data_IF_745809255564
#
_entry.id   IF_745809255564
#
_cell.length_a   1.000
_cell.length_b   1.000
_cell.length_c   1.000
_cell.angle_alpha   90.00
_cell.angle_beta   90.00
_cell.angle_gamma   90.00
#
_symmetry.space_group_name_H-M   'P 1'
#
loop_
_entity.id
_entity.type
_entity.pdbx_description
1 polymer ?
#
# COMPACT_ATOMS: atom_id res chain seq x y z
N UNK A 1 9.91 -10.60 16.22
CA UNK A 1 8.56 -12.03 16.94
C UNK A 1 6.90 -10.83 15.89
N UNK A 2 6.54 -12.14 15.21
CA UNK A 2 5.31 -11.16 14.94
C UNK A 2 4.64 -11.43 15.77
N UNK A 3 4.21 -10.54 16.82
CA UNK A 3 2.77 -10.64 17.68
C UNK A 3 1.26 -10.83 16.87
N UNK A 4 0.87 -12.00 17.26
CA UNK A 4 -0.22 -12.16 16.68
C UNK A 4 -1.34 -11.12 16.97
N UNK A 5 -1.64 -10.33 16.33
CA UNK A 5 -2.38 -9.29 16.77
C UNK A 5 -3.99 -9.70 16.05
N UNK A 6 -4.96 -9.64 16.95
CA UNK A 6 -6.27 -9.85 16.64
C UNK A 6 -6.62 -9.08 15.27
N UNK A 7 -8.04 -9.57 14.28
CA UNK A 7 -8.41 -8.60 13.77
C UNK A 7 -9.28 -7.54 14.37
N UNK A 8 -9.63 -7.30 15.60
CA UNK A 8 -9.91 -5.90 15.63
C UNK A 8 -8.78 -5.08 16.29
N UNK A 9 -7.76 -5.54 16.79
CA UNK A 9 -6.48 -4.78 16.47
C UNK A 9 -6.13 -4.19 15.43
N UNK A 10 -6.16 -5.43 14.24
CA UNK A 10 -5.37 -4.59 13.30
C UNK A 10 -6.45 -3.61 12.27
N UNK A 11 -7.79 -4.02 12.30
CA UNK A 11 -8.98 -3.04 12.31
C UNK A 11 -8.61 -1.28 12.80
N UNK A 12 -8.06 -1.58 14.25
CA UNK A 12 -7.88 -0.12 14.79
C UNK A 12 -6.50 0.26 14.21
N UNK A 13 -5.80 -0.59 14.12
CA UNK A 13 -4.05 0.02 13.50
C UNK A 13 -4.82 0.34 11.42
N UNK A 14 -5.42 -0.08 10.95
CA UNK A 14 -5.62 0.13 10.09
C UNK A 14 -6.49 1.97 9.76
N UNK A 15 -7.34 2.01 10.95
CA UNK A 15 -8.37 2.95 11.19
C UNK A 15 -7.64 4.22 11.43
N UNK A 16 -6.10 4.45 12.24
CA UNK A 16 -5.16 4.98 12.90
C UNK A 16 -3.90 5.07 10.97
N UNK A 17 -3.79 4.38 10.32
CA UNK A 17 -3.16 4.02 8.98
C UNK A 17 -3.97 5.10 8.20
N UNK A 18 -5.25 5.12 7.78
CA UNK A 18 -5.82 5.84 7.17
C UNK A 18 -5.97 7.42 7.59
N UNK A 19 -6.38 7.48 9.34
CA UNK A 19 -6.43 9.10 10.11
C UNK A 19 -4.98 9.16 9.40
N UNK A 20 -3.60 8.99 9.41
CA UNK A 20 -2.91 9.82 9.83
C UNK A 20 -2.72 10.04 7.83
N UNK A 21 -2.93 9.28 7.18
CA UNK A 21 -2.43 9.15 5.97
C UNK A 21 -3.44 10.88 5.14
N UNK A 22 -4.82 10.55 5.33
CA UNK A 22 -5.59 11.83 4.91
C UNK A 22 -4.83 13.43 6.40
N UNK A 23 -5.11 12.96 7.37
CA UNK A 23 -4.07 14.00 7.89
C UNK A 23 -2.84 15.00 7.14
N UNK A 24 -2.05 13.95 6.61
CA UNK A 24 -0.82 14.41 6.10
C UNK A 24 -0.98 14.97 4.71
N UNK A 25 -1.81 14.39 3.78
CA UNK A 25 -2.57 14.96 2.60
C UNK A 25 -3.56 16.66 2.85
N UNK A 26 -4.03 15.93 3.58
CA UNK A 26 -5.37 17.44 3.74
C UNK A 26 -4.36 18.45 4.35
N UNK A 27 -3.47 18.27 5.55
CA UNK A 27 -2.31 19.34 5.53
C UNK A 27 -1.10 19.49 4.71
N UNK A 28 -1.00 18.87 3.89
CA UNK A 28 -0.32 19.72 2.51
C UNK A 28 -1.23 20.36 1.41
N UNK A 29 -2.58 19.79 1.68
CA UNK A 29 -4.15 20.38 0.53
C UNK A 29 -3.90 19.96 -0.60
N UNK A 30 -3.13 18.80 -1.27
CA UNK A 30 -3.63 18.42 -2.39
C UNK A 30 -2.57 16.92 -2.59
N UNK A 31 -3.11 15.95 -2.90
CA UNK A 31 -2.27 14.29 -2.95
C UNK A 31 -2.96 13.30 -3.72
N UNK A 32 -2.51 11.81 -3.90
CA UNK A 32 -3.06 10.83 -4.48
C UNK A 32 -3.81 10.46 -3.53
N UNK A 33 -4.78 11.07 -2.98
CA UNK A 33 -5.83 10.15 -1.61
C UNK A 33 -6.54 9.05 -2.27
N UNK A 34 -7.20 8.81 -3.51
CA UNK A 34 -7.82 8.10 -4.00
C UNK A 34 -6.93 6.13 -3.67
N UNK A 35 -5.57 6.59 -4.38
CA UNK A 35 -5.08 5.11 -4.43
C UNK A 35 -4.52 4.68 -3.11
N UNK A 36 -3.94 5.70 -2.13
CA UNK A 36 -3.78 5.89 -0.96
C UNK A 36 -4.64 4.78 -0.04
N UNK A 37 -5.79 5.46 0.12
CA UNK A 37 -6.94 4.59 0.84
C UNK A 37 -7.50 3.19 0.51
N UNK A 38 -6.99 3.17 -1.13
CA UNK A 38 -7.39 1.46 -0.98
C UNK A 38 -6.65 0.56 -1.03
N UNK A 39 -5.81 0.96 -0.14
CA UNK A 39 -4.38 -0.36 0.17
C UNK A 39 -4.02 0.29 1.83
N UNK A 40 -4.83 0.72 2.32
CA UNK A 40 -4.90 0.64 4.12
C UNK A 40 -4.67 -0.36 4.97
N UNK A 41 -5.54 -1.68 4.54
CA UNK A 41 -5.84 -3.06 4.68
C UNK A 41 -4.36 -4.10 4.54
N UNK A 42 -4.60 -3.77 3.33
CA UNK A 42 -3.22 -4.88 2.73
C UNK A 42 -2.10 -4.56 3.37
N UNK A 43 -1.40 -2.83 3.79
CA UNK A 43 -0.31 -2.39 4.21
C UNK A 43 -0.37 -2.47 5.86
N UNK A 44 -1.58 -2.98 6.62
CA UNK A 44 -1.97 -3.03 7.81
C UNK A 44 -1.37 -4.23 7.84
N UNK A 45 -2.38 -5.27 7.14
CA UNK A 45 -1.94 -6.98 7.31
C UNK A 45 -0.69 -7.01 6.92
N UNK A 46 0.07 -6.81 6.25
CA UNK A 46 1.57 -6.56 6.03
C UNK A 46 2.57 -6.29 6.49
N UNK A 47 2.31 -5.15 7.25
CA UNK A 47 3.16 -4.65 8.30
C UNK A 47 3.41 -5.12 9.49
N UNK A 48 2.37 -5.37 9.86
CA UNK A 48 1.85 -5.88 11.53
C UNK A 48 1.94 -7.65 11.77
N UNK A 49 1.14 -7.98 10.70
CA UNK A 49 0.96 -9.86 11.32
C UNK A 49 1.85 -10.16 10.06
N UNK A 50 2.02 -9.74 8.49
CA UNK A 50 2.73 -11.10 7.77
C UNK A 50 4.08 -11.26 7.60
N UNK A 51 4.76 -10.28 7.85
CA UNK A 51 5.93 -9.59 7.15
C UNK A 51 7.14 -9.83 8.21
N UNK A 52 8.20 -10.42 8.34
CA UNK A 52 9.25 -10.69 9.05
C UNK A 52 10.10 -9.45 8.61
N UNK A 53 9.80 -7.82 9.57
CA UNK A 53 10.60 -7.14 9.22
C UNK A 53 10.91 -6.52 10.93
N UNK A 54 12.10 -5.12 11.01
CA UNK A 54 12.46 -5.18 12.34
C UNK A 54 12.81 -3.57 12.27
N UNK A 55 11.54 -2.54 12.87
CA UNK A 55 11.79 -1.07 12.72
C UNK A 55 12.98 -0.84 13.70
N UNK A 56 13.48 -1.29 14.48
CA UNK A 56 15.02 -1.01 15.09
C UNK A 56 16.05 -1.46 14.10
N UNK A 57 15.77 -2.32 13.25
CA UNK A 57 17.15 -2.98 12.71
C UNK A 57 16.50 -2.91 11.32
N UNK A 58 16.11 -2.21 10.42
CA UNK A 58 15.81 -1.79 8.82
C UNK A 58 16.61 -2.95 8.12
N UNK A 59 17.96 -3.01 8.32
CA UNK A 59 18.35 -3.80 7.19
C UNK A 59 19.12 -4.99 7.71
N UNK A 60 17.76 -5.33 8.46
CA UNK A 60 18.35 -6.65 9.05
C UNK A 60 18.13 -8.14 7.87
N UNK A 61 19.45 -8.56 8.06
CA UNK A 61 19.21 -10.48 7.39
C UNK A 61 18.30 -10.97 7.04
N UNK A 62 17.84 -11.12 5.92
CA UNK A 62 16.85 -12.12 5.65
C UNK A 62 15.33 -11.54 5.69
N UNK A 63 15.38 -10.50 6.13
CA UNK A 63 13.91 -9.72 6.62
C UNK A 63 13.12 -9.58 5.06
N UNK A 64 11.78 -9.86 5.10
CA UNK A 64 11.27 -8.90 4.06
C UNK A 64 10.85 -7.75 3.45
N UNK A 65 10.91 -7.87 2.10
CA UNK A 65 10.98 -6.48 1.43
C UNK A 65 9.32 -6.17 1.02
N UNK A 66 9.00 -5.12 0.76
CA UNK A 66 7.62 -4.08 0.73
C UNK A 66 8.15 -2.85 -0.56
N UNK A 67 7.58 -3.64 -2.29
CA UNK A 67 7.81 -2.46 -2.92
C UNK A 67 6.54 -1.96 -3.53
N UNK A 68 6.10 -0.90 -3.26
CA UNK A 68 5.02 -0.19 -3.73
C UNK A 68 5.17 0.44 -5.02
N UNK A 69 5.36 -0.17 -6.15
CA UNK A 69 5.32 -0.28 -7.68
C UNK A 69 4.53 1.26 -7.87
N UNK A 70 3.04 1.28 -7.22
CA UNK A 70 2.57 2.46 -7.49
C UNK A 70 2.75 3.73 -7.12
N UNK A 71 4.26 4.17 -7.01
CA UNK A 71 4.64 4.78 -5.99
C UNK A 71 4.07 6.32 -5.16
N UNK A 72 3.09 6.51 -6.14
CA UNK A 72 2.02 7.60 -5.51
C UNK A 72 1.71 7.40 -4.61
N UNK A 73 1.08 5.87 -4.27
CA UNK A 73 0.58 5.65 -2.65
C UNK A 73 1.63 6.24 -1.34
N UNK A 74 2.30 6.62 -1.63
CA UNK A 74 3.74 6.92 -0.64
C UNK A 74 3.13 6.97 0.66
N UNK A 75 2.29 8.07 0.88
CA UNK A 75 1.71 9.08 1.96
C UNK A 75 1.02 7.82 2.85
N UNK A 76 0.36 6.45 2.09
CA UNK A 76 -0.07 5.19 3.15
C UNK A 76 1.06 4.64 3.70
N UNK A 77 1.81 4.47 2.59
CA UNK A 77 3.12 3.39 2.92
C UNK A 77 4.03 4.15 4.24
N UNK A 78 4.23 5.30 3.99
CA UNK A 78 4.89 6.78 5.42
C UNK A 78 3.70 6.55 6.21
N UNK A 79 2.69 6.37 6.97
CA UNK A 79 1.91 6.06 7.83
C UNK A 79 2.08 4.70 8.09
N UNK A 80 1.99 3.72 7.32
CA UNK A 80 2.34 2.32 8.19
C UNK A 80 3.55 2.20 8.33
N UNK A 81 4.32 2.75 8.16
CA UNK A 81 5.94 2.94 8.29
C UNK A 81 6.14 3.48 9.74
N UNK A 82 5.80 4.91 10.13
CA UNK A 82 5.56 5.95 11.20
C UNK A 82 4.77 4.49 11.78
N UNK A 83 3.71 4.14 11.87
CA UNK A 83 2.56 3.01 12.95
C UNK A 83 3.72 1.97 13.65
N UNK A 84 4.80 1.12 12.57
CA UNK A 84 5.22 0.83 12.40
C UNK A 84 6.29 0.60 13.40
N UNK A 85 6.85 2.16 13.97
CA UNK A 85 7.94 2.90 14.42
C UNK A 85 9.28 2.61 13.97
N UNK A 86 9.53 2.84 12.27
CA UNK A 86 10.21 3.12 11.41
C UNK A 86 11.10 4.28 11.99
N UNK A 87 9.73 5.55 12.27
CA UNK A 87 10.53 7.22 12.62
C UNK A 87 9.02 7.62 12.64
N UNK A 88 9.51 8.90 13.87
CA UNK A 88 8.38 9.23 14.57
C UNK A 88 7.26 9.94 13.80
N UNK A 89 5.89 10.03 14.38
CA UNK A 89 5.24 10.40 13.42
C UNK A 89 4.81 11.64 13.31
N UNK A 90 5.32 12.54 13.74
CA UNK A 90 5.35 14.40 13.56
C UNK A 90 6.29 14.49 11.91
N UNK A 91 6.98 13.21 11.63
CA UNK A 91 7.92 13.27 10.34
C UNK A 91 6.74 13.22 9.19
N UNK A 92 5.22 13.28 9.32
CA UNK A 92 4.60 13.17 8.70
C UNK A 92 3.55 14.19 8.08
N UNK A 93 3.57 15.41 8.81
CA UNK A 93 3.30 16.81 8.44
C UNK A 93 4.53 17.11 7.61
N UNK A 94 5.50 17.04 7.20
CA UNK A 94 6.47 17.22 6.03
C UNK A 94 6.23 16.50 4.72
N UNK A 95 5.17 16.32 4.58
CA UNK A 95 4.92 15.28 3.31
C UNK A 95 5.34 17.03 2.36
N UNK A 96 6.11 16.33 1.42
CA UNK A 96 6.13 16.91 0.14
C UNK A 96 6.46 18.19 0.29
N UNK A 97 7.03 18.64 1.96
CA UNK A 97 7.78 19.77 1.66
C UNK A 97 9.24 19.55 1.25
N UNK A 98 9.84 20.91 0.77
CA UNK A 98 11.16 20.99 0.29
C UNK A 98 12.59 20.54 1.33
N UNK A 99 12.97 19.73 0.66
CA UNK A 99 13.86 18.89 1.60
C UNK A 99 13.14 17.92 2.60
N UNK A 100 12.25 17.39 2.99
CA UNK A 100 11.77 16.49 3.15
C UNK A 100 12.10 14.83 3.08
N UNK A 101 11.91 14.53 4.33
CA UNK A 101 12.65 12.59 3.98
C UNK A 101 11.19 12.06 3.29
N UNK A 102 10.25 12.80 2.71
CA UNK A 102 8.89 11.90 2.63
C UNK A 102 7.93 12.82 1.37
N UNK A 103 8.97 12.57 0.40
CA UNK A 103 8.28 13.06 -0.93
C UNK A 103 7.23 12.46 -0.83
N UNK A 104 6.75 13.18 -2.24
CA UNK A 104 4.85 12.50 -2.51
C UNK A 104 5.24 10.93 -3.05
N UNK A 105 6.41 10.44 -4.08
CA UNK A 105 6.08 8.85 -4.20
C UNK A 105 7.45 8.37 -3.43
N UNK A 106 7.56 7.14 -3.46
CA UNK A 106 8.20 6.26 -2.59
C UNK A 106 9.83 6.60 -2.70
N UNK A 107 10.79 6.86 -1.87
CA UNK A 107 12.43 7.22 -2.19
C UNK A 107 13.29 6.52 -1.01
N UNK A 108 13.67 5.55 -1.33
CA UNK A 108 14.54 4.51 -1.03
C UNK A 108 16.02 5.40 0.09
N UNK A 109 16.33 6.17 -0.74
CA UNK A 109 17.49 6.91 0.09
C UNK A 109 17.17 7.71 0.95
N UNK A 110 15.53 8.43 1.27
CA UNK A 110 15.66 9.19 2.32
C UNK A 110 14.82 8.93 3.11
N UNK A 111 13.55 7.95 3.05
CA UNK A 111 12.72 7.56 3.88
C UNK A 111 13.31 6.14 4.34
N UNK A 112 13.60 5.59 5.86
CA UNK A 112 13.48 4.68 6.21
C UNK A 112 12.70 3.63 6.04
N UNK A 113 12.78 2.47 6.06
CA UNK A 113 11.73 1.58 5.64
C UNK A 113 11.17 1.23 4.03
N UNK A 114 11.49 2.22 3.28
CA UNK A 114 11.16 2.38 2.11
C UNK A 114 12.72 1.21 1.57
N UNK A 115 12.37 0.08 0.54
CA UNK A 115 12.98 -0.61 -0.14
C UNK A 115 13.00 -0.48 -1.24
N UNK A 116 12.81 0.23 -2.14
CA UNK A 116 12.93 0.72 -3.41
C UNK A 116 12.39 2.13 -4.07
N UNK A 117 13.06 3.23 -4.54
CA UNK A 117 12.43 4.68 -5.08
C UNK A 117 11.35 4.19 -6.00
N UNK A 118 10.00 4.73 -6.21
CA UNK A 118 9.35 4.39 -7.38
C UNK A 118 8.49 5.21 -7.72
N UNK A 119 7.62 5.43 -8.97
CA UNK A 119 6.74 6.89 -9.29
C UNK A 119 7.01 6.16 -11.04
N UNK A 120 7.74 6.10 -11.78
CA UNK A 120 7.81 5.73 -13.17
C UNK A 120 7.20 4.06 -12.86
N UNK A 121 5.41 3.89 -13.20
CA UNK A 121 4.92 2.68 -13.35
C UNK A 121 5.31 1.55 -14.02
N UNK A 122 5.06 0.57 -13.46
CA UNK A 122 5.58 -0.60 -14.06
C UNK A 122 7.25 -0.50 -13.48
N UNK A 123 8.06 0.04 -13.43
CA UNK A 123 9.73 0.08 -12.87
C UNK A 123 9.66 -0.83 -11.18
N UNK A 124 8.89 -0.41 -10.52
CA UNK A 124 8.85 -0.91 -9.46
C UNK A 124 8.69 -2.80 -9.11
N UNK A 125 7.75 -3.08 -9.92
CA UNK A 125 7.50 -4.13 -10.26
C UNK A 125 8.34 -5.47 -10.71
N UNK A 126 9.32 -4.69 -11.66
CA UNK A 126 10.25 -5.01 -12.09
C UNK A 126 11.35 -5.49 -10.71
N UNK A 127 11.48 -4.06 -10.50
CA UNK A 127 12.51 -4.39 -8.76
C UNK A 127 12.65 -5.01 -8.07
N UNK A 128 11.05 -5.62 -8.15
CA UNK A 128 10.57 -6.55 -7.22
C UNK A 128 10.81 -8.10 -7.43
N UNK A 129 10.72 -8.51 -8.83
CA UNK A 129 11.16 -9.68 -9.55
C UNK A 129 12.65 -9.75 -9.52
N UNK A 130 13.73 -8.57 -9.51
CA UNK A 130 15.17 -8.72 -9.72
C UNK A 130 14.88 -8.72 -7.93
N UNK A 131 14.99 -8.39 -7.11
CA UNK A 131 15.29 -8.80 -5.48
C UNK A 131 14.53 -9.93 -5.55
N UNK A 132 13.34 -10.54 -5.86
CA UNK A 132 13.21 -11.87 -5.26
C UNK A 132 14.19 -12.70 -6.25
N UNK A 133 15.01 -12.91 -7.26
CA UNK A 133 15.98 -13.15 -7.90
C UNK A 133 17.58 -12.97 -6.83
N UNK A 134 17.61 -11.93 -6.03
CA UNK A 134 18.78 -11.73 -5.83
C UNK A 134 18.83 -12.72 -4.09
N UNK A 135 17.51 -12.68 -3.45
CA UNK A 135 17.16 -13.20 -2.59
C UNK A 135 17.28 -14.79 -2.56
N UNK A 136 16.95 -15.39 -3.71
CA UNK A 136 17.13 -16.83 -4.08
C UNK A 136 18.21 -16.71 -4.05
N UNK A 137 19.02 -16.44 -4.88
CA UNK A 137 20.63 -16.38 -5.27
C UNK A 137 21.40 -16.47 -3.56
N UNK A 138 21.07 -15.38 -2.50
CA UNK A 138 21.63 -15.12 -1.49
C UNK A 138 21.11 -15.94 -0.33
N UNK A 139 20.07 -16.96 -0.89
CA UNK A 139 20.08 -18.18 -0.05
C UNK A 139 18.90 -17.17 1.24
N UNK A 140 18.85 -15.81 1.54
CA UNK A 140 18.84 -15.47 2.39
C UNK A 140 17.10 -15.16 3.49
N UNK A 141 16.27 -16.46 2.52
CA UNK A 141 15.01 -16.95 2.87
C UNK A 141 13.64 -15.48 2.89
N UNK A 142 14.07 -14.39 2.17
CA UNK A 142 13.05 -13.24 2.71
C UNK A 142 11.96 -13.70 1.31
N UNK A 143 10.46 -13.28 1.58
CA UNK A 143 9.92 -12.85 0.59
C UNK A 143 9.54 -11.50 0.08
N UNK A 144 9.48 -11.47 -1.09
CA UNK A 144 9.53 -9.83 -1.46
C UNK A 144 7.98 -9.89 -2.01
N UNK A 145 7.55 -8.38 -1.38
CA UNK A 145 6.02 -8.63 -1.75
C UNK A 145 5.92 -6.68 -2.42
N UNK A 146 4.95 -6.89 -3.31
CA UNK A 146 5.00 -5.65 -4.03
C UNK A 146 3.33 -5.89 -4.83
N UNK A 147 3.41 -3.87 -4.69
CA UNK A 147 1.73 -3.65 -5.43
C UNK A 147 2.03 -2.41 -6.46
N UNK A 148 1.39 -3.18 -7.27
CA UNK A 148 1.03 -2.91 -8.69
C UNK A 148 -0.88 -2.38 -8.50
N UNK A 149 -0.87 -0.95 -9.30
CA UNK A 149 -2.24 -0.70 -9.70
C UNK A 149 -2.76 -1.32 -10.74
N UNK A 150 -4.39 -1.48 -10.85
CA UNK A 150 -4.80 -2.08 -12.03
C UNK A 150 -4.32 -1.08 -13.46
N UNK A 151 -4.50 0.52 -13.32
CA UNK A 151 -4.06 1.08 -14.49
C UNK A 151 -2.59 1.10 -14.80
N UNK A 152 -2.05 1.01 -13.88
CA UNK A 152 -0.22 0.44 -13.73
C UNK A 152 0.11 -0.85 -14.84
N UNK A 153 -1.03 -1.84 -14.23
CA UNK A 153 -0.81 -3.48 -15.37
C UNK A 153 -1.04 -2.97 -16.24
N UNK A 154 -1.58 -2.05 -17.33
CA UNK A 154 -1.60 -1.59 -18.14
C UNK A 154 0.20 -1.31 -19.24
N UNK A 155 1.06 -1.24 -18.56
CA UNK A 155 2.40 -1.27 -18.68
C UNK A 155 2.98 -2.37 -19.37
N UNK A 156 3.60 -2.31 -20.38
CA UNK A 156 4.29 -3.67 -21.11
C UNK A 156 5.09 -4.17 -20.50
N UNK A 157 5.87 -3.22 -19.34
CA UNK A 157 6.91 -3.92 -18.53
C UNK A 157 6.58 -4.90 -17.40
N UNK A 158 5.08 -4.75 -16.80
CA UNK A 158 4.90 -5.71 -16.30
C UNK A 158 4.13 -6.78 -16.43
N UNK A 159 4.16 -6.79 -17.93
CA UNK A 159 3.68 -8.48 -18.44
C UNK A 159 5.58 -9.04 -18.46
N UNK A 160 6.00 -8.28 -19.38
CA UNK A 160 7.85 -8.85 -19.15
C UNK A 160 8.36 -8.96 -18.06
N UNK A 161 8.03 -8.11 -17.21
CA UNK A 161 8.78 -9.11 -15.97
C UNK A 161 8.03 -10.47 -15.39
N UNK A 162 6.27 -10.16 -15.64
CA UNK A 162 5.58 -11.54 -14.96
C UNK A 162 5.88 -12.64 -15.76
N UNK A 163 6.44 -12.50 -16.81
CA UNK A 163 6.49 -13.84 -18.07
C UNK A 163 8.33 -14.31 -16.87
N UNK A 164 9.46 -13.35 -16.82
CA UNK A 164 10.62 -13.48 -16.55
C UNK A 164 10.17 -14.28 -15.03
N UNK A 165 9.56 -14.21 -14.27
CA UNK A 165 8.99 -14.25 -13.20
C UNK A 165 8.51 -15.97 -13.27
N UNK A 166 7.68 -16.12 -13.79
CA UNK A 166 7.10 -17.30 -13.85
C UNK A 166 7.87 -18.27 -14.51
N UNK A 167 8.83 -18.14 -15.00
CA UNK A 167 9.57 -18.80 -16.34
C UNK A 167 11.15 -19.09 -14.95
N UNK A 168 11.49 -17.89 -13.72
CA UNK A 168 12.42 -18.12 -12.62
C UNK A 168 11.55 -19.32 -11.69
N UNK A 169 10.45 -19.60 -11.27
CA UNK A 169 10.07 -20.13 -10.65
C UNK A 169 10.63 -19.24 -9.16
N UNK A 170 9.76 -18.17 -9.05
CA UNK A 170 10.11 -17.49 -8.47
C UNK A 170 8.87 -17.12 -7.00
N UNK A 171 8.74 -18.65 -5.91
CA UNK A 171 8.26 -18.57 -5.25
C UNK A 171 8.03 -17.57 -4.21
N UNK A 172 9.34 -16.93 -3.77
CA UNK A 172 9.66 -16.41 -3.06
C UNK A 172 9.22 -14.66 -3.46
N UNK A 173 8.00 -14.51 -4.50
CA UNK A 173 7.32 -13.25 -4.70
C UNK A 173 5.87 -13.33 -4.65
N UNK A 174 5.30 -12.26 -3.81
CA UNK A 174 3.92 -12.59 -3.48
C UNK A 174 3.90 -10.87 -4.21
N UNK A 175 3.26 -11.05 -5.32
CA UNK A 175 2.50 -9.53 -5.42
C UNK A 175 0.97 -9.44 -5.46
N UNK A 176 0.47 -7.97 -5.32
CA UNK A 176 -0.99 -7.34 -5.33
C UNK A 176 -1.03 -7.16 -6.36
N UNK A 177 -2.71 -7.39 -7.16
CA UNK A 177 -3.14 -6.04 -7.73
C UNK A 177 -4.59 -4.79 -6.81
N UNK A 178 -3.85 -3.71 -6.43
CA UNK A 178 -5.28 -2.74 -6.28
C UNK A 178 -6.20 -2.37 -7.81
N UNK A 179 -6.80 -3.33 -7.83
CA UNK A 179 -8.51 -3.84 -8.60
C UNK A 179 -9.33 -2.51 -8.21
N UNK A 180 -9.19 -1.66 -8.24
CA UNK A 180 -10.01 -0.29 -7.59
C UNK A 180 -10.71 -0.12 -8.73
N UNK A 181 -10.39 0.00 -9.95
CA UNK A 181 -11.06 0.01 -11.32
C UNK A 181 -10.78 1.36 -11.88
N UNK A 182 -10.40 2.70 -11.50
CA UNK A 182 -10.44 3.42 -11.50
C UNK A 182 -8.47 4.14 -11.73
N UNK A 183 -8.15 4.30 -13.06
CA UNK A 183 -6.79 5.40 -13.86
C UNK A 183 -7.22 6.61 -13.69
N UNK A 184 -5.70 7.04 -14.23
CA UNK A 184 -5.81 8.83 -14.18
C UNK A 184 -7.04 9.39 -14.90
N UNK A 185 -7.11 8.79 -15.90
CA UNK A 185 -8.19 9.07 -17.29
C UNK A 185 -9.37 8.44 -17.27
N UNK A 186 -9.74 7.75 -16.04
CA UNK A 186 -10.76 7.16 -16.31
C UNK A 186 -11.16 5.83 -15.63
N UNK A 187 -12.09 5.05 -16.40
CA UNK A 187 -12.91 3.86 -15.76
C UNK A 187 -11.43 2.89 -16.44
N UNK A 188 -11.04 1.50 -15.81
CA UNK A 188 -9.65 0.92 -16.51
C UNK A 188 -10.33 0.12 -17.53
N UNK A 189 -11.45 0.10 -17.90
CA UNK A 189 -11.83 -0.80 -18.96
C UNK A 189 -12.18 -0.14 -19.76
N UNK A 190 -12.42 0.87 -19.82
CA UNK A 190 -12.68 2.20 -20.65
C UNK A 190 -11.76 2.63 -20.96
N UNK A 191 -10.40 3.08 -20.84
CA UNK A 191 -8.92 3.42 -21.23
C UNK A 191 -8.30 2.30 -21.94
N UNK A 192 -8.26 1.09 -21.20
CA UNK A 192 -7.72 -0.64 -21.52
C UNK A 192 -7.53 -1.34 -21.07
N UNK A 193 -8.67 -1.92 -21.60
CA UNK A 193 -9.48 -3.02 -20.49
C UNK A 193 -8.33 -4.30 -19.87
N UNK A 194 -8.16 -4.80 -19.20
CA UNK A 194 -7.41 -5.25 -18.43
C UNK A 194 -8.42 -7.05 -18.16
N UNK A 195 -9.38 -7.12 -18.73
CA UNK A 195 -10.16 -8.64 -18.40
C UNK A 195 -9.96 -9.15 -19.46
N UNK A 196 -9.74 -11.07 -19.45
CA UNK A 196 -9.37 -11.33 -18.03
C UNK A 196 -8.49 -11.56 -17.10
N UNK A 197 -8.54 -10.43 -16.25
CA UNK A 197 -7.21 -10.02 -15.88
C UNK A 197 -5.78 -11.25 -14.56
N UNK A 198 -7.55 -12.42 -14.20
CA UNK A 198 -6.63 -13.28 -13.50
C UNK A 198 -6.19 -14.63 -14.86
N UNK A 199 -6.47 -14.94 -16.05
CA UNK A 199 -6.23 -15.72 -16.78
C UNK A 199 -4.82 -15.20 -17.52
N UNK A 200 -4.75 -13.96 -17.57
CA UNK A 200 -3.42 -13.57 -17.57
C UNK A 200 -2.38 -13.66 -16.82
N UNK A 201 -2.35 -13.40 -15.81
CA UNK A 201 -1.44 -13.82 -14.85
C UNK A 201 -1.21 -15.79 -15.26
N UNK A 202 -2.44 -16.23 -14.73
CA UNK A 202 -1.98 -17.49 -14.89
C UNK A 202 -1.44 -18.35 -16.10
N UNK A 203 -1.58 -17.41 -17.28
CA UNK A 203 -0.47 -17.86 -18.46
C UNK A 203 0.41 -17.67 -18.30
N UNK A 204 1.42 -16.52 -17.53
CA UNK A 204 2.81 -16.34 -17.31
C UNK A 204 2.91 -17.59 -16.05
N UNK A 205 2.15 -18.25 -15.39
CA UNK A 205 2.69 -19.74 -14.71
C UNK A 205 2.33 -19.11 -13.40
N UNK A 206 1.55 -18.01 -12.83
CA UNK A 206 1.50 -17.47 -11.76
C UNK A 206 0.47 -18.24 -11.14
N UNK A 207 0.51 -18.42 -9.72
CA UNK A 207 -0.49 -18.71 -9.20
C UNK A 207 -1.18 -17.51 -8.79
N UNK A 208 -2.87 -17.31 -9.02
CA UNK A 208 -3.54 -15.95 -8.91
C UNK A 208 -4.73 -16.94 -7.40
N UNK A 209 -5.04 -15.59 -6.73
CA UNK A 209 -5.46 -15.85 -5.81
C UNK A 209 -6.73 -14.26 -5.88
N UNK A 210 -8.37 -14.18 -5.87
CA UNK A 210 -8.67 -13.19 -6.30
C UNK A 210 -9.62 -12.69 -4.83
N UNK A 211 -9.64 -11.86 -4.25
CA UNK A 211 -10.35 -11.37 -3.11
C UNK A 211 -11.46 -10.76 -3.61
N UNK A 212 -12.48 -10.81 -2.85
CA UNK A 212 -13.90 -10.57 -3.15
C UNK A 212 -13.77 -8.69 -2.32
N UNK A 213 -13.24 -9.02 -1.19
CA UNK A 213 -12.98 -7.31 -0.78
C UNK A 213 -11.62 -7.12 -0.05
N UNK A 214 -10.90 -6.13 -0.88
CA UNK A 214 -9.46 -6.25 -0.60
C UNK A 214 -9.50 -5.03 0.15
N UNK A 215 -10.75 -4.42 1.03
CA UNK A 215 -11.06 -3.75 2.22
C UNK A 215 -11.49 -4.00 3.53
N UNK A 216 -11.39 -5.82 3.23
CA UNK A 216 -11.34 -6.85 4.41
C UNK A 216 -10.43 -6.82 4.92
N UNK A 217 -10.21 -6.92 6.45
CA UNK A 217 -9.02 -7.18 6.91
C UNK A 217 -8.81 -8.40 7.24
N UNK A 218 -9.75 -9.68 7.17
CA UNK A 218 -9.94 -10.78 7.28
C UNK A 218 -9.76 -11.53 6.07
N UNK A 219 -10.53 -10.95 5.15
CA UNK A 219 -10.12 -11.56 3.71
C UNK A 219 -9.12 -11.58 3.15
N UNK A 220 -8.36 -9.98 3.40
CA UNK A 220 -6.46 -9.71 2.91
C UNK A 220 -5.99 -10.68 3.65
N UNK A 221 -5.88 -10.88 4.67
CA UNK A 221 -5.47 -11.76 5.97
C UNK A 221 -5.19 -13.23 5.20
N UNK A 222 -5.91 -14.17 5.03
CA UNK A 222 -6.64 -15.35 4.60
C UNK A 222 -5.82 -15.08 3.53
N UNK A 223 -6.06 -14.49 2.48
CA UNK A 223 -5.24 -14.26 1.31
C UNK A 223 -3.96 -14.19 1.09
N UNK A 224 -2.93 -13.48 1.87
CA UNK A 224 -1.84 -13.35 2.37
C UNK A 224 -1.19 -14.98 3.05
N UNK A 225 -1.96 -15.29 3.80
CA UNK A 225 -1.86 -16.54 4.45
C UNK A 225 -1.27 -17.55 3.34
N UNK A 226 -2.73 -17.61 2.60
CA UNK A 226 -2.63 -18.58 1.10
C UNK A 226 -0.96 -18.33 0.35
N UNK A 227 -0.92 -17.32 0.24
CA UNK A 227 -0.49 -17.07 -1.04
C UNK A 227 1.57 -17.27 -0.49
N UNK A 228 1.27 -17.09 0.99
CA UNK A 228 2.48 -17.49 1.71
C UNK A 228 3.02 -19.04 1.99
N UNK A 229 1.70 -19.89 1.50
CA UNK A 229 1.80 -21.22 2.05
C UNK A 229 2.07 -21.40 0.35
N UNK A 230 1.62 -21.36 -0.89
CA UNK A 230 1.94 -21.17 -1.81
C UNK A 230 3.72 -21.24 -1.92
N UNK A 231 4.04 -21.18 -1.46
CA UNK A 231 5.65 -20.47 -1.64
C UNK A 231 6.08 -21.63 -2.24
N UNK A 232 6.06 -22.57 -1.69
CA UNK A 232 7.10 -24.06 -1.74
C UNK A 232 6.58 -24.79 -3.21
N UNK A 233 5.15 -24.13 -4.06
CA UNK A 233 5.27 -24.51 -5.62
C UNK A 233 5.84 -23.86 -6.40
N UNK A 234 6.93 -23.07 -5.64
CA UNK A 234 7.94 -22.70 -6.41
C UNK A 234 7.09 -21.42 -7.82
N UNK A 235 6.48 -21.56 -7.62
CA UNK A 235 5.15 -20.34 -8.63
C UNK A 235 5.20 -18.82 -8.00
N UNK A 236 5.51 -17.69 -8.36
CA UNK A 236 5.24 -16.45 -8.04
C UNK A 236 3.71 -16.40 -7.66
N UNK A 237 3.23 -15.48 -6.88
CA UNK A 237 1.64 -15.45 -6.89
C UNK A 237 0.97 -14.24 -6.75
N UNK A 238 0.69 -13.47 -7.36
CA UNK A 238 -0.69 -12.43 -7.25
C UNK A 238 -2.23 -12.57 -7.03
N UNK A 239 -1.97 -12.16 -5.90
CA UNK A 239 -3.21 -11.15 -5.46
C UNK A 239 -4.08 -10.22 -6.05
N UNK A 240 -5.03 -10.73 -6.39
CA UNK A 240 -6.25 -9.48 -7.28
C UNK A 240 -7.23 -8.89 -5.54
N UNK A 241 -6.36 -8.18 -5.58
CA UNK A 241 -7.80 -7.07 -4.89
C UNK A 241 -8.92 -6.27 -5.19
N UNK A 242 -9.83 -7.11 -5.03
CA UNK A 242 -11.18 -5.87 -5.49
C UNK A 242 -11.10 -4.97 -3.95
N UNK A 243 -10.90 -3.48 -5.16
CA UNK A 243 -10.87 -2.28 -3.85
C UNK A 243 -11.68 -1.07 -3.96
N UNK A 244 -12.11 -0.35 -3.35
CA UNK A 244 -12.66 1.09 -3.52
C UNK A 244 -11.96 1.64 -3.75
N UNK A 245 -11.22 2.89 -4.77
CA UNK A 245 -10.48 4.28 -4.89
C UNK A 245 -11.31 4.94 -3.61
N UNK A 246 -10.51 5.32 -3.14
CA UNK A 246 -11.02 6.68 -1.63
C UNK A 246 -11.36 5.86 -1.09
N UNK A 247 -11.49 4.72 -0.25
CA UNK A 247 -11.98 4.19 0.82
C UNK A 247 -11.79 4.62 2.05
N UNK A 248 -12.98 4.73 2.93
CA UNK A 248 -13.42 5.04 3.75
C UNK A 248 -13.43 7.01 4.62
N UNK A 249 -13.08 7.58 3.28
CA UNK A 249 -13.35 8.66 2.90
C UNK A 249 -14.79 9.43 2.12
N UNK A 250 -15.73 9.83 2.46
CA UNK A 250 -16.44 9.80 1.00
C UNK A 250 -16.28 10.64 0.54
N UNK A 251 -15.65 12.21 0.46
CA UNK A 251 -15.48 12.91 -0.24
C UNK A 251 -14.31 12.02 -1.64
N UNK A 252 -13.90 11.46 -1.03
CA UNK A 252 -12.49 10.59 -2.18
C UNK A 252 -13.53 9.69 -2.99
N UNK A 253 -14.57 8.73 -2.60
CA UNK A 253 -14.78 8.05 -2.87
C UNK A 253 -16.09 8.60 -4.19
N UNK A 254 -16.27 10.09 -3.76
CA UNK A 254 -17.89 10.45 -4.39
C UNK A 254 -16.70 11.03 -5.92
N UNK A 255 -15.43 11.07 -5.97
CA UNK A 255 -14.81 11.69 -6.92
C UNK A 255 -14.30 10.93 -7.87
N UNK A 256 -14.54 9.46 -8.09
CA UNK A 256 -14.04 8.73 -8.65
C UNK A 256 -12.60 8.56 -9.40
N UNK A 257 -12.53 8.66 -10.73
CA UNK A 257 -11.30 9.39 -11.73
C UNK A 257 -10.72 10.11 -10.96
N UNK A 258 -11.17 11.25 -10.60
CA UNK A 258 -10.79 12.54 -10.26
C UNK A 258 -10.01 12.86 -8.55
N UNK A 259 -9.91 11.63 -8.05
CA UNK A 259 -9.05 11.22 -6.76
C UNK A 259 -7.54 10.88 -7.27
N UNK A 260 -7.65 10.72 -7.70
CA UNK A 260 -6.25 10.17 -8.44
C UNK A 260 -5.28 11.35 -7.94
N UNK A 261 -5.54 12.59 -8.42
CA UNK A 261 -4.68 13.50 -7.34
C UNK A 261 -5.85 14.80 -7.30
N UNK A 262 -5.92 14.93 -6.10
CA UNK A 262 -6.88 15.95 -6.18
C UNK A 262 -6.88 16.95 -4.93
N UNK A 263 -7.30 18.09 -4.78
CA UNK A 263 -6.97 18.95 -3.94
C UNK A 263 -8.16 18.84 -2.42
N UNK A 264 -7.36 18.92 -1.49
CA UNK A 264 -7.83 18.52 -0.25
C UNK A 264 -8.38 19.70 0.79
N UNK A 265 -8.78 20.63 0.73
CA UNK A 265 -9.27 21.86 1.40
C UNK A 265 -9.86 21.32 2.63
N UNK A 266 -9.13 22.64 3.78
CA UNK A 266 -9.37 22.25 5.37
C UNK A 266 -10.52 21.64 5.78
N UNK A 267 -11.65 22.83 5.15
CA UNK A 267 -12.91 21.46 5.36
C UNK A 267 -13.65 20.29 4.93
N UNK A 268 -12.79 20.00 3.96
CA UNK A 268 -13.14 18.30 3.60
C UNK A 268 -12.11 17.88 4.42
N UNK A 269 -10.89 18.12 4.62
CA UNK A 269 -10.67 17.67 5.70
C UNK A 269 -10.24 17.22 6.73
N UNK A 270 -11.07 18.18 7.53
CA UNK A 270 -11.64 18.03 9.09
C UNK A 270 -12.89 16.95 8.78
N UNK A 271 -13.74 17.25 7.95
CA UNK A 271 -14.74 15.92 7.65
C UNK A 271 -14.01 14.59 7.20
N UNK A 272 -13.09 14.45 6.70
CA UNK A 272 -12.59 13.01 6.05
C UNK A 272 -12.08 12.69 7.56
N UNK A 273 -11.70 13.60 7.94
CA UNK A 273 -11.05 13.14 9.54
C UNK A 273 -11.86 12.74 10.74
N UNK A 274 -12.29 13.23 10.67
CA UNK A 274 -14.02 13.19 11.58
C UNK A 274 -14.47 12.07 11.21
N UNK A 275 -14.88 11.59 10.04
CA UNK A 275 -15.63 10.29 9.68
C UNK A 275 -14.82 9.74 10.00
N UNK A 276 -13.36 9.51 9.33
CA UNK A 276 -12.35 8.17 9.65
C UNK A 276 -11.92 7.95 11.35
N UNK A 277 -12.84 9.33 11.90
CA UNK A 277 -11.98 8.56 13.47
C UNK A 277 -13.66 8.13 14.41
N UNK A 278 -14.96 8.83 13.70
CA UNK A 278 -15.87 8.14 14.19
C UNK A 278 -16.04 9.07 15.08
N UNK A 279 -15.98 10.36 15.54
CA UNK A 279 -16.46 11.44 15.97
C UNK A 279 -15.62 12.68 15.77
N UNK A 280 -15.88 14.02 16.50
CA UNK A 280 -15.72 15.25 16.16
C UNK A 280 -14.38 15.42 17.08
N UNK A 281 -13.06 15.43 16.40
CA UNK A 281 -11.81 15.11 16.91
C UNK A 281 -11.03 16.35 16.42
N UNK A 282 -11.07 16.91 15.04
CA UNK A 282 -10.11 17.80 14.22
C UNK A 282 -10.98 18.84 14.15
N UNK A 283 -10.68 20.37 13.98
CA UNK A 283 -10.99 21.27 13.45
C UNK A 283 -9.88 21.90 12.59
N UNK A 284 -10.50 23.14 11.71
CA UNK A 284 -9.56 23.36 10.56
C UNK A 284 -8.12 23.75 10.85
N UNK A 285 -7.88 24.37 12.46
CA UNK A 285 -6.66 25.31 12.59
C UNK A 285 -6.34 24.17 13.09
N UNK A 286 -6.66 22.89 13.67
CA UNK A 286 -5.81 21.60 13.87
C UNK A 286 -5.04 21.09 12.30
N UNK A 287 -5.84 21.55 11.33
CA UNK A 287 -5.69 21.22 9.75
C UNK A 287 -4.28 21.97 9.47
N UNK A 288 -4.41 23.69 9.78
CA UNK A 288 -3.20 24.10 9.18
C UNK A 288 -1.97 24.04 10.34
N UNK A 289 -1.71 23.69 11.55
CA UNK A 289 -1.07 23.91 12.60
C UNK A 289 -0.67 22.39 12.79
N UNK A 290 -0.93 21.38 12.02
CA UNK A 290 -0.53 20.06 11.72
C UNK A 290 -0.76 19.26 13.62
N UNK A 291 -1.96 19.79 14.36
CA UNK A 291 -2.43 19.59 15.40
C UNK A 291 -3.19 18.64 15.57
N UNK A 292 -2.90 17.04 15.09
CA UNK A 292 -4.04 15.89 15.05
C UNK A 292 -3.65 14.76 16.05
N UNK A 293 -4.60 14.61 16.92
CA UNK A 293 -4.69 13.57 18.21
C UNK A 293 -4.25 12.01 17.37
N UNK A 294 -3.99 11.45 18.53
CA UNK A 294 -3.37 9.55 17.85
C UNK A 294 -4.61 8.71 18.28
N UNK A 295 -5.33 8.32 17.59
CA UNK A 295 -6.52 7.44 17.06
C UNK A 295 -5.91 6.22 18.32
N UNK A 296 -4.51 5.59 18.14
CA UNK A 296 -4.15 4.67 18.94
C UNK A 296 -4.02 5.18 20.58
N UNK A 297 -3.64 6.14 21.01
CA UNK A 297 -3.28 6.61 22.15
C UNK A 297 -4.56 6.73 23.00
N UNK A 298 -5.89 6.86 22.41
CA UNK A 298 -7.18 7.33 23.12
C UNK A 298 -7.62 5.91 23.13
N UNK A 299 -8.23 5.02 24.57
CA UNK A 299 -8.94 3.81 24.89
C UNK A 299 -10.41 4.97 24.31
N UNK A 300 -10.82 4.07 23.75
CA UNK A 300 -12.54 4.56 23.73
C UNK A 300 -13.03 3.83 25.09
N UNK A 301 -13.60 4.87 26.01
CA UNK A 301 -14.20 4.23 27.22
C UNK A 301 -15.36 3.51 26.29
#
# INVERSE_FOLDING_TARGET
MTGTYTTNELERIARAVRFDTVAAIGHLGVGHIGGCMSIVELLTVLYFDAMNVDPADPKMEGRDRFICSKGHAGPTVYATLSRRGYFDRGLLWTLNVGGTRLPSHCDMLRTPGIDMSTGSLGQGFSCAVGAAIGSQWAKDGATIYTLVGDGESQEGQIWEAAMLAGNHHLGNLIAFTDRNRYQLDGDVEDVNGLEPLADKWRAFNWNVIEVADGNDISEVRAAVREAQALRESGKPTMILLRTVKGKGVSYAEKLGAANHNANFPPEETVKALNEVAGFDCVTEEDVRTAHFPDLLERRVE
#
